data_IF_737356199307
#
_entry.id   IF_737356199307
#
_cell.length_a   1.000
_cell.length_b   1.000
_cell.length_c   1.000
_cell.angle_alpha   90.00
_cell.angle_beta   90.00
_cell.angle_gamma   90.00
#
_symmetry.space_group_name_H-M   'P 1'
#
loop_
_entity.id
_entity.type
_entity.pdbx_description
1 polymer ?
#
# COMPACT_ATOMS: atom_id res chain seq x y z
N UNK A 1 14.08 -31.32 -31.92
CA UNK A 1 14.51 -30.65 -31.41
C UNK A 1 14.44 -29.82 -31.23
N UNK A 2 14.11 -30.51 -28.87
CA UNK A 2 13.73 -29.42 -27.86
C UNK A 2 15.02 -28.09 -27.81
N UNK A 3 14.78 -26.89 -28.17
CA UNK A 3 15.97 -25.67 -28.00
C UNK A 3 15.57 -25.84 -26.03
N UNK A 4 16.82 -26.41 -25.58
CA UNK A 4 16.31 -26.01 -23.69
C UNK A 4 16.64 -24.60 -23.83
N UNK A 5 15.82 -24.04 -23.44
CA UNK A 5 16.06 -22.34 -22.95
C UNK A 5 16.89 -22.48 -22.10
N UNK A 6 17.92 -21.74 -21.15
CA UNK A 6 18.64 -21.75 -20.30
C UNK A 6 17.57 -20.91 -19.34
N UNK A 7 17.19 -21.57 -17.90
CA UNK A 7 15.82 -20.68 -17.85
C UNK A 7 16.18 -18.99 -17.51
N UNK A 8 17.81 -18.65 -17.17
CA UNK A 8 18.09 -17.45 -16.98
C UNK A 8 17.46 -16.55 -18.24
N UNK A 9 17.74 -17.15 -19.40
CA UNK A 9 17.68 -16.34 -20.46
C UNK A 9 16.03 -16.24 -20.71
N UNK A 10 15.39 -16.74 -20.59
CA UNK A 10 14.03 -16.51 -19.95
C UNK A 10 13.18 -15.88 -19.42
N UNK A 11 13.39 -15.37 -18.29
CA UNK A 11 13.36 -14.08 -17.28
C UNK A 11 13.93 -13.06 -17.97
N UNK A 12 14.59 -12.65 -18.37
CA UNK A 12 15.60 -11.84 -19.60
C UNK A 12 14.58 -11.44 -20.49
N UNK A 13 14.18 -12.64 -21.56
CA UNK A 13 13.70 -12.03 -22.46
C UNK A 13 11.98 -12.14 -21.95
N UNK A 14 11.41 -12.51 -20.51
CA UNK A 14 10.13 -11.90 -20.25
C UNK A 14 9.96 -10.63 -20.18
N UNK A 15 11.37 -10.40 -19.03
CA UNK A 15 11.25 -9.00 -19.13
C UNK A 15 11.65 -7.99 -19.87
N UNK A 16 12.21 -7.74 -21.09
CA UNK A 16 12.50 -7.35 -22.00
C UNK A 16 10.81 -6.97 -22.57
N UNK A 17 9.89 -8.33 -22.68
CA UNK A 17 8.64 -7.59 -23.76
C UNK A 17 7.86 -7.75 -22.66
N UNK A 18 7.73 -7.31 -21.00
CA UNK A 18 7.05 -7.56 -20.35
C UNK A 18 6.24 -6.52 -20.65
N UNK A 19 6.35 -5.31 -20.91
CA UNK A 19 5.91 -3.76 -20.94
C UNK A 19 5.98 -3.69 -22.19
N UNK A 20 5.09 -3.01 -23.24
CA UNK A 20 5.44 -2.26 -24.78
C UNK A 20 4.16 -1.25 -24.41
N UNK A 21 5.17 -0.07 -24.44
CA UNK A 21 4.68 1.13 -24.51
C UNK A 21 5.37 1.51 -25.96
N UNK A 22 4.66 1.76 -27.13
CA UNK A 22 5.01 2.02 -27.91
C UNK A 22 3.69 3.29 -28.48
N UNK A 23 4.02 4.70 -28.45
CA UNK A 23 3.40 5.47 -28.60
C UNK A 23 3.19 5.84 -30.78
N UNK A 24 4.32 5.89 -31.54
CA UNK A 24 4.03 5.62 -32.62
C UNK A 24 2.84 4.67 -33.30
N UNK A 25 3.33 3.22 -32.68
CA UNK A 25 2.05 2.05 -33.03
C UNK A 25 0.47 2.09 -32.26
N UNK A 26 0.82 3.13 -31.39
CA UNK A 26 -0.68 3.02 -30.74
C UNK A 26 -0.87 1.86 -29.68
N UNK A 27 0.16 1.31 -29.11
CA UNK A 27 0.23 -0.29 -28.64
C UNK A 27 0.90 0.37 -27.25
N UNK A 28 -0.19 0.40 -25.95
CA UNK A 28 0.12 0.14 -24.46
C UNK A 28 -0.72 -0.59 -24.22
N UNK A 29 0.32 -1.97 -23.56
CA UNK A 29 0.12 -3.14 -23.03
C UNK A 29 1.09 -3.94 -22.25
N UNK A 30 0.80 -4.83 -21.28
CA UNK A 30 1.94 -5.78 -20.54
C UNK A 30 1.68 -7.19 -20.84
N UNK A 31 2.34 -7.82 -20.71
CA UNK A 31 1.98 -9.56 -20.54
C UNK A 31 1.19 -10.28 -19.40
N UNK A 32 0.44 -10.80 -19.32
CA UNK A 32 0.43 -11.89 -18.56
C UNK A 32 0.35 -12.72 -17.86
N UNK A 33 1.64 -13.14 -18.27
CA UNK A 33 2.71 -14.24 -17.48
C UNK A 33 2.97 -13.43 -16.16
N UNK A 34 3.38 -11.78 -16.73
CA UNK A 34 3.98 -11.43 -15.67
C UNK A 34 3.25 -11.81 -13.95
N UNK A 35 1.74 -12.04 -14.15
CA UNK A 35 1.25 -11.94 -12.83
C UNK A 35 0.90 -13.36 -12.48
N UNK A 36 1.63 -14.72 -13.35
CA UNK A 36 1.77 -16.35 -12.78
C UNK A 36 3.25 -16.55 -12.68
N UNK A 37 3.99 -15.68 -13.39
CA UNK A 37 5.27 -16.48 -13.04
C UNK A 37 5.79 -16.97 -11.67
N UNK A 38 6.17 -18.33 -11.03
CA UNK A 38 6.98 -18.02 -10.06
C UNK A 38 8.30 -17.72 -9.56
N UNK A 39 8.57 -17.56 -10.40
CA UNK A 39 10.27 -17.00 -10.83
C UNK A 39 10.62 -16.06 -10.08
N UNK A 40 9.45 -15.31 -11.40
CA UNK A 40 9.11 -13.82 -10.94
C UNK A 40 8.71 -13.07 -9.52
N UNK A 41 7.62 -13.66 -9.34
CA UNK A 41 7.32 -13.74 -7.92
C UNK A 41 8.27 -13.45 -6.80
N UNK A 42 9.31 -14.75 -6.79
CA UNK A 42 10.20 -15.08 -5.50
C UNK A 42 11.05 -13.73 -5.68
N UNK A 43 11.53 -13.19 -7.16
CA UNK A 43 12.43 -11.78 -7.39
C UNK A 43 11.76 -10.86 -6.49
N UNK A 44 9.95 -10.36 -6.82
CA UNK A 44 9.67 -9.47 -6.09
C UNK A 44 9.18 -9.32 -4.74
N UNK A 45 9.42 -10.79 -4.44
CA UNK A 45 9.19 -10.59 -2.49
C UNK A 45 10.36 -10.28 -2.15
N UNK A 46 12.06 -11.06 -2.67
CA UNK A 46 13.35 -10.38 -2.40
C UNK A 46 13.81 -8.82 -2.05
N UNK A 47 13.50 -8.54 -3.62
CA UNK A 47 13.39 -6.54 -4.17
C UNK A 47 12.74 -5.85 -3.88
N UNK A 48 11.33 -6.79 -4.05
CA UNK A 48 10.44 -5.27 -3.63
C UNK A 48 9.87 -5.38 -2.68
N UNK A 49 9.32 -6.58 -1.87
CA UNK A 49 8.47 -6.62 -0.85
C UNK A 49 9.55 -6.64 0.84
N UNK A 50 10.45 -7.32 0.18
CA UNK A 50 11.45 -7.29 1.73
C UNK A 50 12.50 -6.33 1.66
N UNK A 51 12.98 -5.79 -0.20
CA UNK A 51 14.27 -4.79 -0.71
C UNK A 51 14.03 -3.50 -0.78
N UNK A 52 12.41 -2.88 -0.42
CA UNK A 52 12.44 -2.02 -0.72
C UNK A 52 11.34 -1.19 0.31
N UNK A 53 11.05 -0.02 0.40
CA UNK A 53 10.12 0.41 1.61
C UNK A 53 8.93 -0.08 1.55
N UNK A 54 8.05 -0.63 2.62
CA UNK A 54 6.70 -1.21 2.37
C UNK A 54 6.32 -0.64 3.78
N UNK A 55 5.18 -0.13 3.55
CA UNK A 55 4.07 0.33 5.08
C UNK A 55 4.11 -0.70 5.99
N UNK A 56 3.87 -0.33 7.14
CA UNK A 56 3.99 -1.20 8.17
C UNK A 56 2.75 -1.04 9.30
N UNK A 57 2.79 -0.14 9.67
CA UNK A 57 1.49 0.66 10.31
C UNK A 57 1.53 2.11 10.31
N UNK A 58 0.52 2.41 11.50
CA UNK A 58 0.03 4.26 11.65
C UNK A 58 0.74 4.51 13.32
N UNK A 59 1.33 5.11 13.63
CA UNK A 59 1.60 5.73 14.69
C UNK A 59 0.26 5.64 15.76
N UNK A 60 -0.75 6.03 15.60
CA UNK A 60 -1.90 6.22 16.33
C UNK A 60 -2.12 4.36 16.79
N UNK A 61 -1.48 3.50 16.18
CA UNK A 61 -1.99 2.18 16.31
C UNK A 61 -1.18 1.63 17.63
N UNK A 62 -0.11 2.40 18.05
CA UNK A 62 0.71 2.33 19.29
C UNK A 62 1.20 3.41 20.16
N UNK A 63 -0.16 4.05 20.32
CA UNK A 63 -0.05 5.53 21.17
C UNK A 63 0.73 5.70 22.65
N UNK A 64 0.71 4.49 22.83
CA UNK A 64 1.21 4.58 24.60
C UNK A 64 2.41 4.27 24.65
N UNK A 65 3.50 4.43 25.73
CA UNK A 65 4.37 3.81 26.04
C UNK A 65 4.61 2.26 26.55
N UNK A 66 5.34 1.24 25.71
CA UNK A 66 4.88 0.34 26.17
C UNK A 66 4.26 -0.72 24.99
N UNK A 67 3.80 0.17 24.28
CA UNK A 67 2.50 -0.24 23.19
C UNK A 67 3.50 -1.48 21.63
N UNK A 68 3.35 -1.73 21.12
CA UNK A 68 3.34 -2.69 20.30
C UNK A 68 2.28 -2.75 19.51
N UNK A 69 2.54 -3.29 18.26
CA UNK A 69 2.18 -3.92 16.88
C UNK A 69 2.46 -4.42 16.07
N UNK A 70 2.16 -5.72 15.90
CA UNK A 70 2.39 -6.94 14.51
C UNK A 70 2.10 -6.75 13.20
N UNK A 71 3.15 -6.74 12.32
CA UNK A 71 2.76 -6.47 10.65
C UNK A 71 4.11 -7.82 9.87
N UNK A 72 4.55 -7.27 9.11
CA UNK A 72 5.14 -8.37 8.15
C UNK A 72 5.77 -6.86 7.34
N UNK A 73 6.62 -7.90 6.48
CA UNK A 73 7.85 -7.39 5.28
C UNK A 73 7.97 -8.37 4.79
N UNK A 74 7.49 -8.41 3.74
CA UNK A 74 6.76 -9.81 2.68
C UNK A 74 6.82 -10.79 3.64
N UNK A 75 7.90 -11.65 3.59
CA UNK A 75 7.70 -13.37 4.41
C UNK A 75 8.27 -13.04 5.70
N UNK A 76 8.84 -11.86 6.15
CA UNK A 76 9.35 -11.36 7.56
C UNK A 76 8.44 -11.09 8.71
N UNK A 77 8.36 -11.91 9.83
CA UNK A 77 7.10 -11.00 10.86
C UNK A 77 8.27 -10.15 11.82
N UNK A 78 7.06 -8.70 11.62
CA UNK A 78 8.11 -7.34 12.62
C UNK A 78 7.08 -7.33 13.64
N UNK A 79 7.69 -7.08 14.50
CA UNK A 79 7.08 -6.16 15.70
C UNK A 79 7.59 -4.95 15.87
N UNK A 80 6.83 -3.55 15.74
CA UNK A 80 6.53 -2.57 15.73
C UNK A 80 6.35 -1.85 17.90
N UNK A 81 6.84 -1.10 18.61
CA UNK A 81 7.09 -0.99 19.76
C UNK A 81 7.13 0.35 20.07
N UNK A 82 6.97 0.93 20.99
CA UNK A 82 7.24 2.50 21.71
C UNK A 82 7.67 2.21 23.06
N UNK A 83 8.97 2.41 23.14
CA UNK A 83 9.69 2.26 23.96
C UNK A 83 8.74 2.77 25.55
N UNK A 84 9.55 3.28 26.81
CA UNK A 84 9.50 3.38 27.60
C UNK A 84 9.54 5.11 27.83
N UNK A 85 10.29 5.49 26.95
CA UNK A 85 10.78 6.99 26.25
C UNK A 85 9.75 7.90 25.17
N UNK A 86 8.69 6.82 24.47
CA UNK A 86 8.53 7.35 23.93
C UNK A 86 8.67 7.31 21.97
N UNK A 87 10.15 6.53 21.86
CA UNK A 87 10.84 5.99 21.00
C UNK A 87 10.33 4.62 19.89
N UNK A 88 9.84 5.05 18.60
CA UNK A 88 9.27 3.85 17.68
C UNK A 88 10.77 2.72 17.89
N UNK A 89 10.24 1.63 17.91
CA UNK A 89 11.28 0.52 17.26
C UNK A 89 10.58 -0.47 16.38
N UNK A 90 11.52 -1.17 15.55
CA UNK A 90 10.62 -2.12 14.81
C UNK A 90 12.20 -3.36 14.67
N UNK A 91 11.49 -4.44 15.15
CA UNK A 91 12.48 -5.47 14.88
C UNK A 91 11.59 -6.73 14.58
N UNK A 92 12.67 -7.64 14.07
CA UNK A 92 12.39 -9.09 13.18
C UNK A 92 11.46 -9.71 14.34
N UNK A 93 10.21 -10.08 14.76
CA UNK A 93 9.31 -11.01 15.54
C UNK A 93 9.88 -12.62 15.75
N UNK A 94 11.46 -12.81 15.73
CA UNK A 94 11.17 -13.91 15.78
C UNK A 94 12.67 -14.14 16.25
N UNK A 95 12.50 -14.93 17.71
CA UNK A 95 13.13 -15.73 18.92
C UNK A 95 14.77 -16.03 18.32
N UNK A 96 15.84 -15.18 19.08
CA UNK A 96 17.00 -15.30 18.40
C UNK A 96 17.83 -16.76 18.76
N UNK A 97 16.75 -17.65 19.47
CA UNK A 97 17.54 -19.03 19.94
C UNK A 97 17.07 -20.13 18.54
N UNK A 98 15.49 -20.21 18.22
CA UNK A 98 15.19 -20.64 17.16
C UNK A 98 14.09 -20.48 16.31
N UNK A 99 13.93 -19.29 16.44
CA UNK A 99 12.95 -18.94 15.64
C UNK A 99 11.37 -18.29 15.59
N UNK A 100 11.23 -19.02 16.72
CA UNK A 100 9.97 -18.91 17.70
C UNK A 100 9.22 -17.58 17.30
N UNK A 101 7.89 -17.50 16.82
CA UNK A 101 7.63 -15.95 16.77
C UNK A 101 7.19 -15.64 18.93
N UNK A 102 7.49 -14.08 19.09
CA UNK A 102 7.68 -13.85 20.26
C UNK A 102 6.39 -13.20 20.78
N UNK A 103 5.86 -12.22 19.30
CA UNK A 103 4.42 -11.48 19.59
C UNK A 103 3.87 -12.34 18.38
N UNK A 104 2.62 -12.96 19.25
CA UNK A 104 1.61 -13.55 18.43
C UNK A 104 0.13 -13.27 18.37
N UNK A 105 -0.37 -12.08 18.86
CA UNK A 105 -0.97 -10.90 18.85
C UNK A 105 -0.85 -9.81 18.39
N UNK A 106 -1.67 -9.33 17.47
CA UNK A 106 -1.73 -8.04 16.72
C UNK A 106 -1.27 -6.85 17.50
N UNK A 107 -1.58 -6.87 18.36
CA UNK A 107 -1.38 -5.58 19.19
C UNK A 107 -1.13 -5.84 20.64
N UNK A 108 -0.86 -5.09 21.74
CA UNK A 108 -1.09 -5.04 23.55
C UNK A 108 0.09 -3.92 23.55
N UNK A 109 0.40 -4.52 24.91
CA UNK A 109 1.05 -3.05 26.00
C UNK A 109 2.10 -3.90 26.94
N UNK A 110 3.18 -4.05 26.39
CA UNK A 110 4.66 -4.85 27.12
C UNK A 110 5.87 -4.29 27.23
N UNK A 111 6.76 -4.36 27.76
CA UNK A 111 8.18 -3.87 28.18
C UNK A 111 9.11 -4.87 27.79
N UNK A 112 8.47 -5.73 27.65
CA UNK A 112 9.54 -7.02 27.22
C UNK A 112 8.55 -7.90 27.08
N UNK A 113 9.12 -8.77 26.14
CA UNK A 113 8.84 -10.17 25.35
C UNK A 113 9.27 -11.29 26.04
N UNK A 114 8.98 -12.18 27.02
CA UNK A 114 9.66 -13.96 26.84
C UNK A 114 9.04 -15.00 25.91
N UNK A 115 9.88 -15.25 25.00
CA UNK A 115 9.41 -16.50 24.17
C UNK A 115 9.29 -17.88 25.06
N UNK A 116 7.81 -18.35 24.24
CA UNK A 116 7.11 -18.96 24.79
C UNK A 116 7.43 -20.24 24.83
N UNK A 117 8.56 -20.86 23.95
CA UNK A 117 8.77 -22.53 23.42
C UNK A 117 10.01 -22.40 24.58
N UNK A 118 11.51 -21.46 24.99
CA UNK A 118 12.18 -22.25 25.67
C UNK A 118 12.73 -20.45 26.72
N UNK A 119 11.76 -19.62 27.25
CA UNK A 119 12.03 -18.46 28.10
C UNK A 119 12.80 -17.50 27.72
N UNK A 120 13.40 -17.46 26.74
CA UNK A 120 14.24 -16.52 26.37
C UNK A 120 13.70 -14.63 26.38
N UNK A 121 14.33 -14.15 27.37
CA UNK A 121 13.32 -12.43 27.48
C UNK A 121 13.93 -11.53 26.69
N UNK A 122 13.40 -11.02 26.05
CA UNK A 122 13.58 -9.85 25.28
C UNK A 122 13.41 -8.30 25.91
N UNK A 123 14.17 -7.10 25.58
CA UNK A 123 12.96 -5.92 25.92
C UNK A 123 12.61 -5.54 24.42
N UNK A 124 11.41 -4.35 24.68
CA UNK A 124 10.52 -3.87 23.58
C UNK A 124 11.65 -3.78 22.82
N UNK A 125 12.65 -3.21 22.79
CA UNK A 125 13.74 -2.33 22.04
C UNK A 125 14.68 -3.81 21.31
N UNK A 126 14.27 -4.98 21.68
CA UNK A 126 15.00 -5.81 21.11
C UNK A 126 16.08 -6.30 21.91
N UNK A 127 16.52 -5.89 22.94
CA UNK A 127 18.03 -6.14 24.02
C UNK A 127 17.54 -7.94 24.52
N UNK A 128 18.65 -8.58 24.49
CA UNK A 128 18.62 -9.89 25.11
C UNK A 128 18.58 -9.74 26.40
N UNK A 129 17.32 -9.67 27.54
CA UNK A 129 17.67 -9.60 29.02
C UNK A 129 17.96 -10.70 29.69
N UNK A 130 17.28 -11.83 29.14
CA UNK A 130 17.78 -12.97 30.15
C UNK A 130 17.44 -14.14 29.16
N UNK A 131 18.01 -15.42 29.30
CA UNK A 131 17.79 -16.63 28.95
C UNK A 131 17.39 -17.72 30.21
N UNK A 132 16.84 -18.69 29.69
CA UNK A 132 16.43 -19.60 31.02
C UNK A 132 17.28 -20.10 31.60
N UNK A 133 17.97 -20.49 32.93
CA UNK A 133 18.94 -21.30 33.66
C UNK A 133 20.33 -20.80 33.27
N UNK A 134 20.60 -19.10 32.77
CA UNK A 134 22.07 -18.42 32.28
C UNK A 134 22.80 -18.40 33.67
N UNK A 135 22.54 -19.36 34.91
CA UNK A 135 23.41 -18.72 36.10
C UNK A 135 23.94 -20.39 36.14
N UNK A 136 23.93 -21.63 35.63
CA UNK A 136 24.32 -22.82 35.45
C UNK A 136 25.42 -22.42 34.34
N UNK A 137 26.49 -23.28 34.28
CA UNK A 137 27.73 -23.61 33.04
C UNK A 137 27.18 -23.92 31.69
N UNK A 138 25.90 -23.40 31.35
CA UNK A 138 25.02 -24.09 30.30
C UNK A 138 25.42 -23.64 29.06
N UNK A 139 26.17 -22.13 29.04
CA UNK A 139 26.54 -20.97 27.94
C UNK A 139 27.29 -21.05 27.80
N UNK A 140 28.46 -20.58 27.03
CA UNK A 140 29.94 -20.35 26.51
C UNK A 140 30.34 -19.29 26.69
N UNK A 141 31.48 -18.43 27.70
CA UNK A 141 31.98 -17.53 28.49
C UNK A 141 31.36 -16.18 27.16
N UNK A 142 31.33 -16.32 25.78
CA UNK A 142 31.43 -15.37 24.65
C UNK A 142 29.75 -15.19 24.79
N UNK A 143 28.72 -16.05 25.49
CA UNK A 143 27.54 -16.12 24.79
C UNK A 143 27.24 -14.74 25.21
N UNK A 144 26.21 -14.04 24.08
CA UNK A 144 25.75 -12.78 24.09
C UNK A 144 26.53 -11.50 23.94
N UNK A 145 27.99 -11.73 23.64
CA UNK A 145 29.34 -10.62 23.84
C UNK A 145 28.17 -9.94 22.72
N UNK A 146 29.03 -8.49 22.52
CA UNK A 146 27.78 -7.30 22.14
C UNK A 146 26.93 -7.48 21.45
N UNK A 147 26.08 -8.31 22.28
CA UNK A 147 24.19 -8.21 22.07
C UNK A 147 24.22 -9.28 20.67
N UNK A 148 24.65 -10.83 20.19
CA UNK A 148 24.99 -11.32 19.39
C UNK A 148 23.71 -11.78 19.38
N UNK A 149 22.91 -12.22 20.45
CA UNK A 149 21.79 -12.76 20.94
C UNK A 149 20.32 -11.99 20.46
N UNK A 150 20.75 -10.29 20.26
CA UNK A 150 19.32 -9.58 20.38
C UNK A 150 18.88 -9.76 19.22
N UNK A 151 17.54 -9.59 18.82
CA UNK A 151 16.74 -9.33 18.17
C UNK A 151 17.19 -8.23 17.24
N UNK A 152 17.08 -8.89 15.94
CA UNK A 152 17.41 -8.08 14.94
C UNK A 152 16.62 -6.42 14.49
N UNK A 153 17.68 -6.03 14.13
CA UNK A 153 16.40 -4.81 13.86
C UNK A 153 16.02 -4.65 12.41
N UNK A 154 15.00 -4.15 11.90
CA UNK A 154 14.70 -4.09 10.76
C UNK A 154 15.70 -2.61 10.34
N UNK A 155 16.04 -3.00 8.86
CA UNK A 155 17.24 -2.42 8.54
C UNK A 155 17.07 -0.80 8.39
N UNK A 156 15.72 -0.31 7.68
CA UNK A 156 15.53 0.89 7.45
C UNK A 156 14.39 0.73 8.28
N UNK A 157 13.95 1.85 8.82
CA UNK A 157 12.68 2.19 9.91
C UNK A 157 12.45 3.29 9.71
N UNK A 158 11.23 4.40 9.26
CA UNK A 158 10.87 5.20 9.41
C UNK A 158 9.54 6.07 9.68
N UNK A 159 9.45 7.22 9.81
CA UNK A 159 8.50 7.67 10.01
C UNK A 159 7.88 9.00 9.19
N UNK A 160 6.79 9.28 8.44
CA UNK A 160 6.09 10.18 7.96
C UNK A 160 5.39 10.62 8.15
N UNK A 161 4.75 11.58 8.92
CA UNK A 161 3.44 12.53 9.04
C UNK A 161 2.46 11.27 9.70
N UNK A 162 2.96 10.35 10.45
CA UNK A 162 2.00 9.08 11.02
C UNK A 162 2.23 8.00 10.74
N UNK A 163 2.86 8.24 9.39
CA UNK A 163 2.69 6.47 8.40
C UNK A 163 4.11 5.84 8.93
N UNK A 164 3.91 4.89 9.11
CA UNK A 164 5.61 4.07 9.24
C UNK A 164 5.54 3.18 8.63
N UNK A 165 6.96 3.05 8.03
CA UNK A 165 7.62 2.71 6.72
C UNK A 165 8.99 1.59 7.31
N UNK A 166 8.96 0.48 6.58
CA UNK A 166 10.27 0.01 6.96
C UNK A 166 11.27 -1.22 5.53
N UNK A 167 12.34 -1.19 5.39
CA UNK A 167 12.75 -2.18 4.44
C UNK A 167 13.93 -3.40 5.19
N UNK A 168 14.32 -4.24 5.23
CA UNK A 168 15.19 -5.16 4.96
C UNK A 168 16.03 -4.77 4.38
N UNK A 169 16.43 -3.78 3.52
CA UNK A 169 17.45 -3.88 2.92
C UNK A 169 17.53 -2.25 3.43
N UNK A 170 18.71 -2.15 3.90
CA UNK A 170 19.93 -0.82 4.50
C UNK A 170 20.26 0.20 3.45
N UNK A 171 20.44 -0.25 2.18
CA UNK A 171 20.89 0.60 0.60
C UNK A 171 19.65 0.92 0.33
N UNK A 172 18.36 1.22 0.83
CA UNK A 172 17.38 1.73 0.10
C UNK A 172 17.52 3.57 0.35
N UNK A 173 17.51 4.57 -0.72
CA UNK A 173 16.70 5.54 -0.48
C UNK A 173 16.46 6.28 0.43
N UNK A 174 16.28 7.66 1.13
CA UNK A 174 15.81 7.81 2.24
C UNK A 174 14.02 7.95 1.47
N UNK A 175 13.72 7.44 2.72
CA UNK A 175 12.01 7.57 2.72
C UNK A 175 11.23 8.60 1.76
N UNK A 176 11.82 10.01 2.02
CA UNK A 176 11.27 11.47 1.62
C UNK A 176 11.53 11.27 0.35
N UNK A 177 12.82 10.74 -0.47
CA UNK A 177 13.24 10.80 -1.40
C UNK A 177 12.05 9.36 -2.48
N UNK A 178 12.18 8.33 -1.38
CA UNK A 178 11.46 6.89 -1.93
C UNK A 178 9.52 7.73 -2.50
N UNK A 179 9.53 8.75 -1.41
CA UNK A 179 7.97 8.65 -1.35
C UNK A 179 7.49 9.98 -2.26
N UNK A 180 8.30 10.71 -2.97
CA UNK A 180 8.67 11.77 -3.90
C UNK A 180 7.52 12.69 -3.94
N UNK A 181 6.70 12.75 -4.83
CA UNK A 181 5.52 13.39 -5.29
C UNK A 181 4.33 12.81 -4.47
N UNK A 182 4.25 11.27 -3.94
CA UNK A 182 3.37 11.28 -3.08
C UNK A 182 3.14 11.89 -1.33
N UNK A 183 4.37 12.51 -1.65
CA UNK A 183 3.65 12.74 -0.33
C UNK A 183 3.03 14.02 -0.04
N UNK A 184 3.21 14.81 -1.06
CA UNK A 184 2.30 16.35 -1.36
C UNK A 184 0.86 15.74 -0.88
N UNK A 185 0.23 14.12 -1.72
CA UNK A 185 -0.80 13.92 -1.49
C UNK A 185 -0.91 13.54 0.22
N UNK A 186 -0.09 12.76 0.51
CA UNK A 186 -0.23 12.18 2.27
C UNK A 186 -0.16 13.62 2.97
N UNK A 187 0.69 14.62 2.54
CA UNK A 187 0.27 16.05 3.54
C UNK A 187 -1.42 16.49 3.17
N UNK A 188 -1.69 16.08 2.03
CA UNK A 188 -3.29 16.67 1.63
C UNK A 188 -4.25 15.91 2.81
N UNK A 189 -3.70 14.84 2.71
CA UNK A 189 -4.80 13.74 3.98
C UNK A 189 -4.60 14.17 5.66
N UNK A 190 -3.66 14.18 5.49
CA UNK A 190 -2.85 14.49 7.02
C UNK A 190 -3.66 15.81 7.23
N UNK A 191 -3.83 17.45 6.41
CA UNK A 191 -3.88 18.47 6.47
C UNK A 191 -5.47 18.40 6.80
N UNK A 192 -6.23 17.61 6.63
CA UNK A 192 -7.67 17.52 6.95
C UNK A 192 -7.57 17.58 8.68
N UNK A 193 -6.67 16.94 9.16
CA UNK A 193 -6.96 16.77 10.81
C UNK A 193 -5.75 17.57 11.83
N UNK A 194 -6.33 18.50 12.40
CA UNK A 194 -5.28 19.56 13.27
C UNK A 194 -4.51 18.82 13.95
N UNK A 195 -5.07 18.08 14.73
CA UNK A 195 -4.77 17.22 15.83
C UNK A 195 -3.78 15.58 14.97
N UNK A 196 -3.75 15.35 14.05
CA UNK A 196 -3.46 14.19 13.43
C UNK A 196 -4.45 12.83 13.22
N UNK A 197 -3.97 12.37 12.42
CA UNK A 197 -4.69 11.27 12.37
C UNK A 197 -4.57 10.11 12.83
N UNK A 198 -5.85 9.55 13.27
CA UNK A 198 -5.68 8.37 14.10
C UNK A 198 -6.37 6.90 13.24
N UNK A 199 -5.99 5.73 13.37
CA UNK A 199 -6.71 4.31 12.83
C UNK A 199 -7.65 4.19 13.69
N UNK A 200 -8.69 3.81 13.42
CA UNK A 200 -9.66 3.41 14.23
C UNK A 200 -9.65 1.95 14.29
N UNK A 201 -10.67 1.44 15.57
CA UNK A 201 -10.65 0.13 15.86
C UNK A 201 -11.38 -0.62 15.39
N UNK A 202 -11.04 -1.74 14.91
CA UNK A 202 -11.94 -2.63 14.25
C UNK A 202 -10.92 -2.43 12.98
N UNK A 203 -10.63 -3.56 11.85
CA UNK A 203 -9.42 -3.91 10.87
C UNK A 203 -10.82 -5.04 10.50
N UNK A 204 -10.40 -5.28 8.73
CA UNK A 204 -11.28 -6.21 8.60
C UNK A 204 -9.83 -6.83 7.32
N UNK A 205 -9.98 -8.26 7.11
CA UNK A 205 -9.10 -9.25 6.22
C UNK A 205 -9.61 -9.79 5.20
N UNK A 206 -9.19 -9.79 3.96
CA UNK A 206 -9.63 -10.78 3.38
C UNK A 206 -8.25 -11.82 2.37
N UNK A 207 -8.62 -12.94 1.64
CA UNK A 207 -7.51 -13.44 1.06
C UNK A 207 -8.35 -13.58 -0.30
N UNK A 208 -7.45 -13.14 -1.37
CA UNK A 208 -8.01 -13.81 -2.69
C UNK A 208 -7.46 -14.05 -4.06
N UNK A 209 -8.09 -15.00 -4.89
CA UNK A 209 -6.86 -15.99 -5.46
C UNK A 209 -6.82 -15.20 -7.02
N UNK A 210 -5.32 -14.67 -6.36
CA UNK A 210 -4.66 -13.53 -7.89
C UNK A 210 -3.89 -12.99 -7.34
N UNK A 211 -2.65 -12.59 -8.08
CA UNK A 211 -1.65 -11.46 -7.90
C UNK A 211 -1.99 -10.39 -7.40
N UNK A 212 -0.63 -9.82 -6.15
CA UNK A 212 -1.18 -8.73 -5.94
C UNK A 212 -1.27 -7.54 -6.67
N UNK A 213 -0.52 -7.66 -8.29
CA UNK A 213 -0.43 -6.78 -8.88
C UNK A 213 -1.82 -6.14 -9.50
N UNK A 214 -2.61 -6.55 -9.60
CA UNK A 214 -4.27 -6.54 -9.91
C UNK A 214 -5.21 -5.88 -8.42
N UNK A 215 -4.51 -5.99 -7.31
CA UNK A 215 -4.90 -5.06 -6.25
C UNK A 215 -4.25 -3.52 -6.71
N UNK A 216 -3.12 -3.53 -7.35
CA UNK A 216 -2.25 -1.94 -7.33
C UNK A 216 -2.44 -1.26 -8.49
N UNK A 217 -3.13 -2.32 -9.32
CA UNK A 217 -4.29 -1.59 -10.79
C UNK A 217 -5.85 -0.71 -10.05
N UNK A 218 -6.36 -1.85 -9.30
CA UNK A 218 -7.55 -1.75 -9.29
C UNK A 218 -7.84 -0.59 -8.49
N UNK A 219 -6.83 -0.49 -7.16
CA UNK A 219 -7.38 0.62 -6.54
C UNK A 219 -7.68 1.92 -6.53
N UNK A 220 -6.96 2.10 -8.00
CA UNK A 220 -6.81 3.67 -8.72
C UNK A 220 -6.92 3.59 -10.24
N UNK A 221 -8.17 2.75 -10.50
CA UNK A 221 -8.58 1.96 -11.48
C UNK A 221 -10.00 3.05 -11.51
N UNK A 222 -10.51 3.56 -12.16
CA UNK A 222 -11.76 4.04 -12.58
C UNK A 222 -12.96 3.70 -13.55
N UNK A 223 -12.00 2.96 -14.30
CA UNK A 223 -13.11 2.36 -15.98
C UNK A 223 -13.47 1.37 -15.03
N UNK A 224 -13.94 0.37 -14.30
CA UNK A 224 -14.42 -0.80 -13.97
C UNK A 224 -15.46 0.11 -12.89
N UNK A 225 -15.57 1.07 -12.52
CA UNK A 225 -16.62 1.53 -11.52
C UNK A 225 -17.72 1.72 -11.65
N UNK A 226 -18.20 1.88 -13.34
CA UNK A 226 -19.63 1.75 -13.72
C UNK A 226 -19.87 0.77 -14.17
N UNK A 227 -19.31 -0.77 -13.78
CA UNK A 227 -19.71 -1.67 -14.21
C UNK A 227 -19.49 -2.59 -13.22
N UNK A 228 -18.32 -2.94 -12.61
CA UNK A 228 -18.77 -3.80 -11.05
C UNK A 228 -18.89 -3.30 -10.05
N UNK A 229 -19.55 -2.02 -10.14
CA UNK A 229 -20.26 -1.16 -8.75
C UNK A 229 -21.31 -0.95 -9.30
N UNK A 230 -21.84 -1.49 -9.87
CA UNK A 230 -23.66 -1.33 -10.34
C UNK A 230 -24.25 -1.50 -9.31
N UNK A 231 -24.50 -2.13 -8.63
CA UNK A 231 -25.16 -2.63 -7.66
C UNK A 231 -25.34 -2.30 -6.41
N UNK A 232 -24.11 -1.47 -6.46
CA UNK A 232 -23.79 -0.22 -5.21
C UNK A 232 -24.49 1.07 -5.82
N UNK A 233 -24.19 1.55 -7.10
CA UNK A 233 -24.58 2.31 -6.76
C UNK A 233 -26.39 2.30 -7.37
N UNK A 234 -27.02 1.31 -7.82
CA UNK A 234 -28.61 0.88 -7.78
C UNK A 234 -29.11 0.77 -6.32
N UNK A 235 -28.42 0.74 -5.76
CA UNK A 235 -28.44 0.44 -3.85
C UNK A 235 -28.78 2.05 -3.95
N UNK A 236 -27.52 2.66 -3.62
CA UNK A 236 -27.79 4.03 -3.04
C UNK A 236 -28.54 5.04 -4.04
N UNK A 237 -28.86 4.75 -4.83
CA UNK A 237 -29.71 5.64 -5.70
C UNK A 237 -31.27 5.33 -5.12
N UNK A 238 -31.81 4.01 -4.63
CA UNK A 238 -32.58 4.23 -3.99
C UNK A 238 -32.90 4.31 -2.41
N UNK A 239 -31.80 4.50 -1.57
CA UNK A 239 -31.67 5.25 -0.49
C UNK A 239 -32.11 6.73 0.00
N UNK A 240 -32.81 6.55 0.70
CA UNK A 240 -33.42 8.48 0.56
C UNK A 240 -32.62 9.21 1.44
N UNK A 241 -31.59 8.42 2.07
CA UNK A 241 -30.98 9.08 3.27
C UNK A 241 -29.94 9.81 2.70
N UNK A 242 -30.04 11.41 3.04
CA UNK A 242 -29.15 12.34 2.18
C UNK A 242 -26.88 11.79 2.43
N UNK A 243 -26.44 11.00 3.74
CA UNK A 243 -25.11 10.66 3.29
C UNK A 243 -24.74 9.36 2.92
N UNK A 244 -26.05 8.90 1.93
CA UNK A 244 -25.54 8.08 0.81
C UNK A 244 -25.44 8.25 -0.16
N UNK A 245 -25.41 9.97 -0.97
CA UNK A 245 -25.54 10.19 -2.29
C UNK A 245 -24.14 10.44 -2.38
N UNK A 246 -23.10 9.44 -2.01
CA UNK A 246 -21.63 10.21 -2.07
C UNK A 246 -21.26 10.03 -3.70
N UNK A 247 -21.57 8.43 -4.18
CA UNK A 247 -21.29 8.53 -5.10
C UNK A 247 -22.43 8.74 -6.65
N UNK A 248 -22.64 8.75 -7.90
CA UNK A 248 -23.87 8.38 -8.75
C UNK A 248 -22.54 8.01 -9.99
N UNK A 249 -22.95 6.76 -10.28
CA UNK A 249 -22.22 5.82 -11.20
C UNK A 249 -22.55 6.29 -12.45
N UNK A 250 -23.94 6.60 -13.04
CA UNK A 250 -24.09 7.04 -13.88
C UNK A 250 -23.16 8.89 -14.47
N UNK A 251 -23.11 9.63 -13.43
CA UNK A 251 -22.33 10.83 -13.97
C UNK A 251 -20.30 10.42 -13.63
N UNK A 252 -19.99 9.50 -12.78
CA UNK A 252 -18.40 8.95 -13.25
C UNK A 252 -18.08 9.51 -14.21
N UNK A 253 -17.70 8.90 -15.05
CA UNK A 253 -17.30 9.07 -16.48
C UNK A 253 -17.11 10.26 -17.07
N UNK A 254 -18.71 11.29 -16.42
CA UNK A 254 -18.35 12.60 -16.77
C UNK A 254 -17.67 13.62 -15.54
N UNK A 255 -17.36 13.08 -14.42
CA UNK A 255 -17.31 14.12 -13.46
C UNK A 255 -15.07 14.77 -13.65
N UNK A 256 -15.09 15.61 -13.38
CA UNK A 256 -13.90 16.20 -13.82
C UNK A 256 -12.62 15.12 -12.80
N UNK A 257 -12.05 14.59 -13.13
CA UNK A 257 -10.95 13.36 -12.70
C UNK A 257 -9.99 13.61 -13.54
N UNK A 258 -8.64 13.28 -13.33
CA UNK A 258 -7.48 12.35 -13.72
C UNK A 258 -7.01 11.57 -12.64
N UNK A 259 -5.75 10.90 -13.50
CA UNK A 259 -4.89 10.19 -13.03
C UNK A 259 -3.29 10.58 -13.77
N UNK A 260 -2.71 10.31 -12.39
CA UNK A 260 -0.82 10.71 -12.21
C UNK A 260 -0.26 9.47 -12.06
N UNK A 261 0.97 8.98 -12.44
CA UNK A 261 1.74 8.23 -12.42
C UNK A 261 2.93 9.00 -12.09
N UNK A 262 3.72 8.77 -11.13
CA UNK A 262 4.85 9.37 -10.51
C UNK A 262 5.79 8.11 -10.89
N UNK A 263 6.95 8.72 -10.36
CA UNK A 263 8.41 7.99 -9.91
C UNK A 263 8.22 7.03 -8.80
N UNK A 264 9.33 5.60 -8.91
CA UNK A 264 9.38 4.63 -7.74
C UNK A 264 7.96 3.71 -8.16
N UNK A 265 6.63 3.95 -8.94
CA UNK A 265 5.54 3.22 -8.97
C UNK A 265 4.65 3.76 -8.18
N UNK A 266 4.60 4.84 -7.62
CA UNK A 266 3.52 5.62 -7.05
C UNK A 266 2.45 6.01 -7.96
N UNK A 267 1.14 6.06 -8.08
CA UNK A 267 0.12 6.34 -8.55
C UNK A 267 -1.02 6.95 -8.27
N UNK A 268 -1.89 7.52 -8.34
CA UNK A 268 -2.72 8.29 -7.87
C UNK A 268 -4.19 8.51 -8.84
N UNK A 269 -5.04 8.36 -8.66
CA UNK A 269 -6.65 8.59 -8.98
C UNK A 269 -7.33 9.89 -8.35
N UNK A 270 -7.25 10.98 -8.86
CA UNK A 270 -8.37 11.71 -7.97
C UNK A 270 -9.73 12.52 -8.74
N UNK A 271 -10.43 12.55 -8.33
CA UNK A 271 -11.95 13.45 -8.84
C UNK A 271 -12.43 14.57 -8.37
N UNK A 272 -13.12 15.56 -8.62
CA UNK A 272 -13.64 16.45 -8.13
C UNK A 272 -15.19 15.82 -7.53
N UNK A 273 -15.21 16.20 -6.42
CA UNK A 273 -16.61 15.46 -5.41
C UNK A 273 -18.00 16.46 -6.35
N UNK A 274 -18.88 15.91 -6.57
CA UNK A 274 -20.45 16.48 -7.25
C UNK A 274 -20.95 17.26 -5.82
N UNK A 275 -20.79 16.14 -4.25
CA UNK A 275 -21.75 16.47 -3.26
C UNK A 275 -20.71 16.62 -2.48
N UNK A 276 -20.01 17.50 -1.85
CA UNK A 276 -18.93 17.43 -0.96
C UNK A 276 -19.23 17.91 0.30
N UNK A 277 -20.52 18.50 0.43
CA UNK A 277 -21.22 18.06 1.49
C UNK A 277 -21.56 16.87 2.45
N UNK A 278 -21.82 15.89 1.87
CA UNK A 278 -22.08 14.42 2.31
C UNK A 278 -20.63 14.17 3.22
N UNK A 279 -19.10 14.65 3.08
CA UNK A 279 -18.27 13.89 3.18
C UNK A 279 -17.95 14.85 4.47
N UNK A 280 -17.59 14.45 6.00
CA UNK A 280 -16.97 14.77 7.38
C UNK A 280 -16.45 15.68 7.08
N UNK A 281 -15.26 15.72 6.14
CA UNK A 281 -13.89 16.66 5.87
C UNK A 281 -14.69 18.29 5.41
N UNK A 282 -15.58 18.34 4.83
CA UNK A 282 -16.52 19.44 4.80
C UNK A 282 -17.01 20.60 5.99
N UNK A 283 -17.52 19.68 6.65
CA UNK A 283 -18.03 20.55 7.26
C UNK A 283 -16.80 21.30 8.16
N UNK A 284 -15.53 20.63 8.18
CA UNK A 284 -14.01 21.75 8.56
C UNK A 284 -13.57 22.80 7.98
N UNK A 285 -14.40 22.83 6.22
CA UNK A 285 -13.87 23.64 5.36
C UNK A 285 -13.09 24.93 5.58
N UNK A 286 -13.67 25.95 6.34
CA UNK A 286 -13.35 26.84 6.61
C UNK A 286 -12.07 27.08 7.91
N UNK A 287 -12.13 26.38 8.86
CA UNK A 287 -10.94 25.66 9.62
C UNK A 287 -9.57 25.49 8.53
N UNK A 288 -10.02 24.77 7.94
CA UNK A 288 -8.51 24.15 6.72
C UNK A 288 -8.46 25.28 6.10
N UNK A 289 -9.26 25.85 5.31
CA UNK A 289 -8.84 26.84 4.87
C UNK A 289 -7.85 28.20 5.38
N UNK A 290 -8.65 27.97 6.13
CA UNK A 290 -7.79 29.43 7.29
C UNK A 290 -6.20 28.56 7.36
N UNK A 291 -5.93 27.45 7.50
CA UNK A 291 -4.30 26.56 8.20
C UNK A 291 -3.77 26.39 6.79
N UNK A 292 -4.34 26.01 5.52
CA UNK A 292 -3.99 25.97 4.66
C UNK A 292 -3.36 26.62 3.31
N UNK A 293 -4.55 27.77 3.67
CA UNK A 293 -4.81 28.64 2.29
C UNK A 293 -5.79 28.14 1.34
N UNK A 294 -6.38 28.48 0.26
CA UNK A 294 -7.30 28.45 -0.44
C UNK A 294 -7.92 27.31 -1.49
N UNK A 295 -6.68 27.40 -2.15
CA UNK A 295 -5.90 26.28 -2.81
C UNK A 295 -5.69 25.42 -2.49
N UNK A 296 -5.08 25.07 -1.23
CA UNK A 296 -4.69 23.20 -0.80
C UNK A 296 -6.06 23.06 -0.13
N UNK A 297 -6.86 24.21 0.30
CA UNK A 297 -8.03 23.52 0.90
C UNK A 297 -9.62 23.08 0.04
N UNK A 298 -9.33 23.45 -0.92
CA UNK A 298 -10.24 23.33 -2.43
C UNK A 298 -9.62 21.85 -2.47
N UNK A 299 -8.49 21.52 -2.78
CA UNK A 299 -7.85 20.29 -3.16
C UNK A 299 -8.26 18.83 -2.04
N UNK A 300 -8.27 19.47 -0.89
CA UNK A 300 -8.67 18.88 0.22
C UNK A 300 -9.84 18.08 0.45
N UNK A 301 -10.63 19.41 0.52
CA UNK A 301 -12.07 19.68 0.34
C UNK A 301 -13.11 19.05 -0.36
N UNK A 302 -12.53 19.36 -2.01
CA UNK A 302 -13.06 19.37 -3.09
C UNK A 302 -12.89 17.91 -3.83
N UNK A 303 -11.88 17.63 -3.49
CA UNK A 303 -11.41 16.41 -4.58
C UNK A 303 -11.41 15.67 -3.39
N UNK A 304 -11.70 13.69 -4.26
CA UNK A 304 -11.09 12.76 -3.43
C UNK A 304 -9.95 12.08 -4.59
N UNK A 305 -9.00 11.22 -3.40
CA UNK A 305 -7.98 10.99 -4.14
C UNK A 305 -7.81 9.18 -3.30
N UNK A 306 -7.09 8.54 -4.78
CA UNK A 306 -6.81 7.29 -4.19
C UNK A 306 -5.24 7.46 -4.37
N UNK A 307 -4.33 7.42 -3.61
CA UNK A 307 -3.02 7.45 -3.78
C UNK A 307 -2.44 6.03 -3.68
N UNK A 308 -1.86 5.14 -4.65
CA UNK A 308 -1.28 4.26 -3.90
C UNK A 308 0.57 4.56 -3.80
N UNK A 309 0.60 4.25 -2.54
CA UNK A 309 1.87 4.57 -2.34
C UNK A 309 2.76 2.77 -2.29
N UNK A 310 3.67 2.48 -3.51
CA UNK A 310 3.79 1.34 -4.25
C UNK A 310 4.68 0.81 -2.68
N UNK A 311 4.99 -0.30 -2.63
CA UNK A 311 4.24 -1.41 -3.38
C UNK A 311 3.12 -2.33 -2.22
N UNK A 312 2.71 -1.53 -1.50
CA UNK A 312 1.75 -2.41 -1.03
C UNK A 312 1.09 -1.75 -0.04
N UNK A 313 0.89 -0.49 -0.20
CA UNK A 313 -0.57 0.63 0.75
C UNK A 313 -1.34 1.22 0.03
N UNK A 314 -2.30 1.75 -0.04
CA UNK A 314 -3.31 2.59 -0.25
C UNK A 314 -4.05 3.40 0.64
N UNK A 315 -3.80 4.60 0.19
CA UNK A 315 -4.13 6.02 1.06
C UNK A 315 -5.03 6.38 0.33
N UNK A 316 -6.83 5.79 0.56
CA UNK A 316 -8.05 6.24 -0.03
C UNK A 316 -8.75 7.51 1.11
N UNK A 317 -9.00 8.78 0.19
CA UNK A 317 -9.49 10.00 1.09
C UNK A 317 -10.98 9.99 -0.53
N UNK A 318 -11.94 8.97 -0.17
CA UNK A 318 -13.01 9.16 -0.98
C UNK A 318 -14.48 9.71 -0.63
N UNK A 319 -15.33 9.23 -0.63
CA UNK A 319 -16.47 9.29 0.06
C UNK A 319 -16.11 8.78 1.45
N UNK A 320 -15.06 7.50 1.67
CA UNK A 320 -14.76 7.41 3.05
C UNK A 320 -13.13 7.17 3.00
N UNK A 321 -12.48 7.43 3.80
CA UNK A 321 -11.14 7.11 4.53
C UNK A 321 -10.84 5.80 4.63
N UNK A 322 -9.68 5.02 3.73
CA UNK A 322 -8.82 3.99 4.01
C UNK A 322 -7.60 3.73 3.91
N UNK A 323 -7.19 3.18 4.84
CA UNK A 323 -5.93 2.51 4.56
C UNK A 323 -5.92 1.08 4.40
N UNK A 324 -5.40 0.72 2.86
CA UNK A 324 -5.44 -0.53 1.92
C UNK A 324 -4.46 -0.96 2.40
N UNK A 325 -3.58 -2.14 3.11
CA UNK A 325 -1.97 -3.30 3.27
C UNK A 325 -2.44 -4.48 2.09
N UNK A 326 -1.50 -3.99 1.16
CA UNK A 326 -1.47 -5.72 0.33
C UNK A 326 -0.19 -6.32 0.73
N UNK A 327 -0.52 -7.89 1.03
CA UNK A 327 0.83 -8.89 1.46
C UNK A 327 0.58 -9.83 0.02
N UNK A 328 1.40 -10.24 -0.90
CA UNK A 328 1.24 -11.25 -1.35
C UNK A 328 1.51 -12.24 -0.36
N UNK A 329 1.06 -13.13 -0.80
CA UNK A 329 1.40 -15.12 0.11
C UNK A 329 1.86 -15.94 -0.66
N UNK A 330 1.51 -15.89 -2.07
CA UNK A 330 1.77 -16.71 -3.50
C UNK A 330 2.20 -15.61 -4.98
N UNK A 331 2.39 -16.27 -5.87
CA UNK A 331 1.92 -15.97 -6.81
C UNK A 331 0.49 -15.72 -7.29
N UNK A 332 -0.26 -16.21 -6.90
CA UNK A 332 -1.84 -16.39 -7.48
C UNK A 332 -2.46 -16.11 -5.94
N UNK A 333 -1.89 -15.82 -4.86
CA UNK A 333 -2.81 -15.64 -3.59
C UNK A 333 -2.25 -14.20 -2.72
N UNK A 334 -2.99 -13.09 -2.95
CA UNK A 334 -3.14 -12.03 -2.17
C UNK A 334 -3.67 -11.95 -0.96
N UNK A 335 -3.53 -11.12 0.28
CA UNK A 335 -4.05 -10.60 1.81
C UNK A 335 -3.88 -9.61 1.24
N UNK A 336 -5.13 -9.02 1.72
CA UNK A 336 -5.05 -7.24 2.17
C UNK A 336 -5.95 -7.17 3.65
N UNK A 337 -5.22 -5.95 4.14
CA UNK A 337 -6.11 -5.73 5.17
C UNK A 337 -6.21 -4.20 4.87
N UNK A 338 -7.75 -3.67 5.66
CA UNK A 338 -7.79 -3.07 5.42
C UNK A 338 -8.46 -2.29 7.03
N UNK A 339 -8.20 -0.78 7.01
CA UNK A 339 -8.43 0.16 8.41
C UNK A 339 -8.98 1.39 7.53
N UNK A 340 -10.26 1.88 8.70
CA UNK A 340 -10.64 3.47 8.60
C UNK A 340 -10.12 4.03 9.13
N UNK A 341 -9.72 5.45 9.15
CA UNK A 341 -8.95 6.19 9.71
C UNK A 341 -9.58 7.75 9.77
N UNK A 342 -9.26 8.54 10.88
CA UNK A 342 -10.28 9.61 10.82
C UNK A 342 -9.38 10.63 11.90
N UNK A 343 -9.24 12.02 11.68
CA UNK A 343 -9.17 13.00 12.67
C UNK A 343 -9.27 12.98 14.22
N UNK A 344 -8.24 12.81 14.86
CA UNK A 344 -8.11 12.83 16.18
C UNK A 344 -9.29 13.65 16.69
N UNK A 345 -10.23 12.87 17.53
CA UNK A 345 -10.62 14.46 18.10
C UNK A 345 -12.16 14.86 17.02
N UNK A 346 -12.80 13.78 16.26
CA UNK A 346 -13.75 14.32 15.48
C UNK A 346 -15.05 14.31 16.22
N UNK A 347 -15.92 14.60 16.21
CA UNK A 347 -17.02 14.80 16.47
C UNK A 347 -17.79 13.32 16.29
N UNK A 348 -18.60 12.85 17.10
CA UNK A 348 -19.37 11.76 17.02
C UNK A 348 -20.30 11.54 15.68
N UNK A 349 -20.65 12.61 15.27
CA UNK A 349 -21.43 12.86 14.14
C UNK A 349 -20.79 12.58 13.03
N UNK A 350 -19.53 13.41 13.12
CA UNK A 350 -18.78 12.53 11.67
C UNK A 350 -18.09 11.40 11.98
N UNK A 351 -17.71 11.03 12.60
CA UNK A 351 -17.20 9.38 13.34
C UNK A 351 -18.33 8.32 12.46
N UNK A 352 -19.60 8.84 12.96
CA UNK A 352 -20.54 7.55 12.79
C UNK A 352 -20.79 7.82 10.89
N UNK A 353 -20.95 9.15 10.50
CA UNK A 353 -21.16 9.17 9.22
C UNK A 353 -19.76 8.41 8.28
N UNK A 354 -18.50 8.80 8.56
CA UNK A 354 -17.25 8.14 8.54
C UNK A 354 -17.32 6.69 8.52
N UNK A 355 -17.85 5.90 9.47
CA UNK A 355 -17.65 4.16 9.69
C UNK A 355 -19.08 3.95 8.89
N UNK A 356 -20.05 4.64 8.78
CA UNK A 356 -21.20 3.92 7.63
C UNK A 356 -20.92 4.19 6.15
N UNK A 357 -20.03 5.12 5.77
CA UNK A 357 -19.14 5.32 4.60
C UNK A 357 -18.63 4.35 4.28
N UNK A 358 -17.77 4.11 5.18
CA UNK A 358 -16.85 3.15 4.93
C UNK A 358 -17.26 1.77 5.12
N UNK A 359 -18.18 1.17 5.96
CA UNK A 359 -18.98 0.09 5.91
C UNK A 359 -19.59 -0.31 4.42
N UNK A 360 -20.34 0.69 4.11
CA UNK A 360 -21.45 0.24 3.07
C UNK A 360 -20.54 0.02 1.76
N UNK A 361 -19.14 0.34 1.97
CA UNK A 361 -18.08 0.30 0.32
C UNK A 361 -17.22 -0.65 0.60
N UNK A 362 -16.02 -0.08 1.28
CA UNK A 362 -15.06 -0.11 1.21
C UNK A 362 -14.76 -1.86 2.12
N UNK A 363 -15.26 -1.71 3.40
CA UNK A 363 -15.30 -2.73 4.25
C UNK A 363 -15.33 -4.30 3.02
N UNK A 364 -14.64 -5.41 4.04
CA UNK A 364 -14.82 -6.71 3.16
C UNK A 364 -16.35 -7.27 2.82
N UNK A 365 -17.54 -6.80 3.94
CA UNK A 365 -18.89 -6.87 3.64
C UNK A 365 -19.39 -5.65 2.79
N UNK A 366 -18.83 -5.08 2.99
CA UNK A 366 -19.32 -3.82 1.98
C UNK A 366 -19.52 -4.08 0.57
N UNK A 367 -20.51 -3.35 -0.21
CA UNK A 367 -20.87 -3.36 -1.71
C UNK A 367 -20.26 -3.54 -2.72
N UNK A 368 -19.11 -2.47 -2.51
CA UNK A 368 -17.52 -2.68 -3.67
C UNK A 368 -16.45 -3.81 -3.27
N UNK A 369 -16.46 -4.01 -1.83
CA UNK A 369 -15.08 -5.12 -2.26
C UNK A 369 -14.93 -6.22 -2.69
N UNK A 370 -16.62 -7.06 -2.35
CA UNK A 370 -16.22 -8.47 -2.85
C UNK A 370 -16.82 -8.13 -4.17
N UNK A 371 -17.03 -7.79 -4.70
CA UNK A 371 -17.45 -7.86 -6.41
C UNK A 371 -16.24 -7.66 -7.11
N UNK A 372 -15.03 -6.68 -6.55
CA UNK A 372 -13.83 -6.76 -7.23
C UNK A 372 -13.21 -8.37 -7.20
N UNK A 373 -13.07 -8.85 -5.85
CA UNK A 373 -12.56 -10.04 -5.87
C UNK A 373 -12.63 -10.84 -6.36
N UNK A 374 -13.64 -10.70 -6.94
CA UNK A 374 -14.67 -12.18 -8.20
C UNK A 374 -14.20 -11.48 -9.06
N UNK A 375 -13.84 -10.47 -9.66
CA UNK A 375 -12.90 -10.50 -10.93
C UNK A 375 -11.39 -10.50 -10.89
N UNK A 376 -10.92 -10.15 -9.84
CA UNK A 376 -9.16 -10.77 -9.86
C UNK A 376 -9.17 -12.33 -9.84
N UNK A 377 -9.77 -13.23 -9.17
CA UNK A 377 -10.59 -14.68 -9.20
C UNK A 377 -10.42 -14.84 -11.03
N UNK A 378 -11.22 -14.08 -11.49
CA UNK A 378 -11.65 -14.57 -12.98
C UNK A 378 -10.21 -13.96 -13.41
N UNK A 379 -10.19 -12.90 -13.58
CA UNK A 379 -8.44 -12.71 -14.00
C UNK A 379 -7.16 -13.28 -14.20
N UNK A 380 -7.22 -13.90 -12.98
CA UNK A 380 -6.04 -14.74 -12.46
C UNK A 380 -6.08 -15.99 -13.51
N UNK A 381 -7.53 -17.01 -13.44
CA UNK A 381 -7.84 -18.17 -14.18
C UNK A 381 -7.77 -17.65 -15.55
N UNK A 382 -8.01 -15.87 -16.18
CA UNK A 382 -7.68 -16.33 -17.63
C UNK A 382 -6.03 -15.98 -17.83
N UNK A 383 -5.68 -15.48 -16.85
CA UNK A 383 -3.86 -15.44 -17.29
C UNK A 383 -3.33 -17.06 -16.89
N UNK A 384 -3.53 -18.00 -16.62
CA UNK A 384 -3.05 -19.54 -16.82
C UNK A 384 -3.39 -19.53 -18.33
N UNK A 385 -3.96 -18.91 -19.23
CA UNK A 385 -4.00 -19.47 -20.50
C UNK A 385 -2.56 -18.51 -21.20
N UNK A 386 -2.24 -19.53 -22.06
CA UNK A 386 -0.93 -19.12 -23.48
C UNK A 386 -1.56 -18.75 -24.53
N UNK A 387 -2.78 -18.28 -25.12
CA UNK A 387 -2.95 -18.09 -26.05
C UNK A 387 -3.23 -16.21 -26.35
N UNK A 388 -3.95 -15.57 -25.50
CA UNK A 388 -4.15 -14.43 -24.97
C UNK A 388 -3.31 -13.89 -24.16
N UNK A 389 -2.15 -13.60 -24.21
CA UNK A 389 -0.71 -13.27 -23.66
C UNK A 389 -0.67 -11.58 -23.35
N UNK A 390 -1.73 -10.75 -23.62
CA UNK A 390 -1.57 -9.24 -23.30
C UNK A 390 -3.06 -8.81 -22.72
N UNK A 391 -2.55 -8.10 -21.76
CA UNK A 391 -3.69 -6.62 -20.79
C UNK A 391 -3.43 -5.82 -22.31
N UNK A 392 -4.56 -5.32 -22.43
CA UNK A 392 -4.46 -3.93 -22.99
C UNK A 392 -4.64 -2.82 -22.03
N UNK A 393 -3.98 -1.61 -22.30
CA UNK A 393 -3.53 -0.45 -21.21
C UNK A 393 -3.87 1.27 -22.26
N UNK A 394 -4.10 0.64 -23.22
CA UNK A 394 -4.28 2.19 -24.42
C UNK A 394 -5.61 2.90 -24.45
N UNK A 395 -6.52 2.39 -23.23
CA UNK A 395 -6.96 3.61 -22.75
C UNK A 395 -7.19 4.95 -22.66
N UNK A 396 -7.50 6.18 -22.81
CA UNK A 396 -7.08 7.05 -23.01
C UNK A 396 -5.57 7.91 -23.86
N UNK A 397 -4.77 6.73 -24.51
CA UNK A 397 -3.42 6.78 -24.83
C UNK A 397 -3.62 8.07 -25.79
N UNK A 398 -4.53 8.84 -26.66
CA UNK A 398 -4.17 10.05 -27.40
C UNK A 398 -4.49 11.21 -26.93
N UNK A 399 -4.99 11.24 -25.71
CA UNK A 399 -4.98 12.50 -24.39
C UNK A 399 -4.20 12.40 -23.56
N UNK A 400 -2.97 11.43 -23.10
CA UNK A 400 -2.16 11.28 -21.93
C UNK A 400 -0.79 12.48 -22.22
N UNK A 401 -0.58 13.22 -20.97
CA UNK A 401 -0.09 13.85 -21.09
C UNK A 401 1.28 13.59 -20.58
N UNK A 402 2.27 14.19 -21.13
CA UNK A 402 4.18 13.58 -20.70
C UNK A 402 4.18 14.94 -19.93
N UNK A 403 4.52 14.46 -18.31
CA UNK A 403 4.67 15.59 -17.44
C UNK A 403 3.14 16.27 -17.03
N UNK A 404 3.41 16.98 -16.13
CA UNK A 404 2.05 17.49 -15.31
C UNK A 404 0.86 17.88 -16.38
N UNK A 405 0.02 18.09 -15.91
CA UNK A 405 -1.42 18.79 -16.16
C UNK A 405 -1.57 20.23 -15.51
N UNK A 406 -2.99 21.02 -15.99
CA UNK A 406 -3.01 22.06 -15.47
C UNK A 406 -3.57 21.76 -13.71
N UNK A 407 -3.97 20.75 -13.69
CA UNK A 407 -4.36 20.79 -12.18
C UNK A 407 -3.33 20.49 -11.39
N UNK A 408 -2.09 19.52 -11.32
CA UNK A 408 -0.82 18.83 -10.94
C UNK A 408 -0.05 20.49 -10.44
N UNK A 409 0.51 20.72 -11.85
CA UNK A 409 0.87 22.49 -11.51
C UNK A 409 0.06 23.21 -10.59
N UNK A 410 -1.19 22.97 -10.20
CA UNK A 410 -1.50 23.68 -9.00
C UNK A 410 -1.98 23.12 -8.17
N UNK A 411 -1.50 21.70 -7.84
CA UNK A 411 -1.33 21.00 -6.39
C UNK A 411 0.36 20.96 -6.48
N UNK A 412 1.13 21.66 -7.05
CA UNK A 412 2.65 21.51 -6.87
C UNK A 412 3.04 20.13 -7.41
N UNK A 413 2.28 19.17 -8.31
CA UNK A 413 2.79 17.93 -8.43
C UNK A 413 3.45 18.26 -9.86
N UNK A 414 4.78 17.15 -10.15
CA UNK A 414 5.04 17.07 -11.17
C UNK A 414 4.86 15.31 -11.63
N UNK A 415 3.98 14.65 -11.70
CA UNK A 415 3.84 13.76 -12.15
C UNK A 415 4.52 13.66 -13.58
N UNK A 416 5.29 12.14 -13.96
CA UNK A 416 5.56 11.46 -15.04
C UNK A 416 4.70 11.54 -16.10
N UNK A 417 3.17 11.12 -16.10
CA UNK A 417 2.30 11.36 -17.32
C UNK A 417 0.85 11.52 -16.40
N UNK A 418 0.07 12.04 -16.92
CA UNK A 418 -1.22 12.76 -16.69
C UNK A 418 -2.08 12.29 -17.38
N UNK A 419 -3.26 11.68 -16.96
CA UNK A 419 -4.11 11.35 -17.54
C UNK A 419 -5.29 12.74 -16.99
N UNK A 420 -6.23 13.03 -17.83
CA UNK A 420 -7.29 14.32 -17.56
C UNK A 420 -9.04 13.31 -17.22
N UNK A 421 -9.16 12.16 -17.25
CA UNK A 421 -10.06 11.39 -16.97
C UNK A 421 -9.84 10.63 -15.42
N UNK A 422 -11.15 9.91 -15.41
CA UNK A 422 -11.20 8.83 -13.90
C UNK A 422 -10.41 7.51 -14.95
N UNK A 423 -10.48 7.31 -16.22
CA UNK A 423 -10.67 6.23 -17.00
C UNK A 423 -9.55 6.04 -17.25
N UNK A 424 -8.31 6.84 -17.89
CA UNK A 424 -7.22 6.89 -18.39
C UNK A 424 -6.65 5.69 -17.86
N UNK A 425 -5.55 4.84 -18.67
CA UNK A 425 -5.00 3.36 -18.16
C UNK A 425 -3.13 3.74 -18.22
N UNK A 426 -3.00 5.02 -18.46
CA UNK A 426 -1.50 6.04 -18.38
C UNK A 426 -0.67 5.55 -17.36
N UNK A 427 -1.71 5.44 -16.21
CA UNK A 427 -0.49 5.61 -14.58
C UNK A 427 -0.30 4.14 -14.70
N UNK A 428 -1.02 2.87 -15.35
CA UNK A 428 -0.58 2.18 -14.79
C UNK A 428 0.56 1.30 -16.32
N UNK A 429 0.79 1.79 -16.82
CA UNK A 429 1.85 1.83 -17.72
C UNK A 429 2.98 2.33 -17.11
N UNK A 430 2.83 3.64 -16.79
CA UNK A 430 4.28 3.79 -15.63
C UNK A 430 4.19 3.35 -14.53
N UNK A 431 3.72 2.76 -14.03
CA UNK A 431 3.73 1.47 -12.83
C UNK A 431 4.26 0.45 -13.14
N UNK A 432 3.88 -0.73 -14.16
CA UNK A 432 4.72 -1.65 -15.08
C UNK A 432 6.18 -1.29 -14.93
N UNK A 433 5.98 -0.16 -15.87
CA UNK A 433 7.60 0.06 -16.24
C UNK A 433 8.51 0.21 -15.23
N UNK A 434 7.94 0.95 -13.95
CA UNK A 434 9.06 0.90 -12.62
C UNK A 434 8.72 -0.27 -12.00
N UNK A 435 7.89 -1.00 -12.37
CA UNK A 435 7.91 -2.60 -11.70
C UNK A 435 9.03 -3.38 -12.96
N UNK A 436 9.21 -3.31 -14.27
CA UNK A 436 10.14 -4.02 -15.17
C UNK A 436 11.33 -3.41 -14.60
N UNK A 437 11.47 -2.17 -14.41
CA UNK A 437 13.30 -1.82 -14.10
C UNK A 437 13.80 -2.23 -13.05
N UNK A 438 13.17 -2.44 -12.01
CA UNK A 438 13.26 -3.26 -10.49
C UNK A 438 13.37 -4.26 -10.80
N UNK A 439 12.62 -5.18 -11.64
CA UNK A 439 12.78 -6.61 -11.64
C UNK A 439 14.04 -6.99 -12.66
N UNK A 440 14.74 -5.83 -13.25
CA UNK A 440 15.69 -6.13 -14.46
C UNK A 440 16.98 -6.08 -13.47
N UNK A 441 16.90 -5.14 -12.42
CA UNK A 441 17.50 -4.61 -11.54
C UNK A 441 18.15 -5.96 -10.73
N UNK A 442 17.08 -6.10 -10.48
CA UNK A 442 17.14 -7.85 -9.45
C UNK A 442 17.74 -8.38 -10.00
N UNK A 443 17.40 -8.95 -11.39
CA UNK A 443 18.01 -10.06 -12.08
C UNK A 443 19.52 -10.13 -11.95
N UNK A 444 19.86 -8.78 -12.05
CA UNK A 444 21.23 -8.43 -12.52
C UNK A 444 22.61 -8.38 -10.98
N UNK A 445 21.38 -8.06 -9.96
CA UNK A 445 21.95 -8.26 -8.71
C UNK A 445 22.28 -10.01 -8.02
N UNK A 446 21.11 -10.47 -8.46
CA UNK A 446 21.33 -12.11 -8.32
C UNK A 446 22.85 -13.13 -9.00
N UNK A 447 22.87 -12.20 -10.38
CA UNK A 447 24.19 -12.77 -11.18
C UNK A 447 25.45 -12.33 -10.66
N UNK A 448 25.32 -11.21 -9.41
CA UNK A 448 26.38 -10.69 -9.68
C UNK A 448 27.42 -9.26 -10.35
N UNK A 449 26.01 -8.86 -11.38
CA UNK A 449 26.55 -8.25 -12.07
C UNK A 449 26.56 -6.74 -11.42
N UNK A 450 26.29 -6.59 -10.93
CA UNK A 450 26.03 -4.98 -9.86
C UNK A 450 26.47 -5.39 -8.64
N UNK A 451 26.83 -4.51 -7.73
CA UNK A 451 26.98 -4.07 -6.19
C UNK A 451 25.29 -4.75 -5.45
N UNK A 452 25.81 -5.40 -4.67
CA UNK A 452 24.07 -5.43 -3.92
C UNK A 452 24.05 -5.03 -3.41
#
# INVERSE_FOLDING_TARGET
MSVTINPANELDHLLETAVQDDKEAGIFRCRRDIFTNAALYELEMKHIFEGNWVYLAHESQIPDNNDYYTTWIGRQPIVITRDKTGELHAVINACAHKGAMLCRRKHGNKGSFTCPFHGWTFSNTGKLLKVKDEKTTEYPVQFNTHGSHDLKQVARFANYRGFLFGSLNADVLPLEDYLGEARVIIDQIVDQAPNGLEVLRGNSSYIYEGNWKMQMENGCDGYHVSTVHWNYAATMGRRKEAGTKAVDANSWSKSVAGVYGFDHGHILLWTKTMNPEVRPVYRHRDEIRARVGDVQADFIVNQTRNLCVYPNVFLMDQFSTQIRVVRPLAVDKTEVSIFCFAPKGESEADRTTRIRQYEDFFNVTGMGTADDLEEFRACQAGYAGITAMWNDLSRGAPLWIDGPDENARKMGLNPRISGERSEDEGLFVCQHEHWVHVMRDALKKERGEVAA
#
